data_IF_132912913934
#
_entry.id   IF_132912913934
#
_cell.length_a   1.000
_cell.length_b   1.000
_cell.length_c   1.000
_cell.angle_alpha   90.00
_cell.angle_beta   90.00
_cell.angle_gamma   90.00
#
_symmetry.space_group_name_H-M   'P 1'
#
loop_
_entity.id
_entity.type
_entity.pdbx_description
1 polymer ?
#
# COMPACT_ATOMS: atom_id res chain seq x y z
N UNK A 1 -12.28 -25.12 -22.75
CA UNK A 1 -12.30 -23.68 -23.11
C UNK A 1 -11.77 -23.11 -21.93
N UNK A 2 -11.36 -21.61 -22.08
CA UNK A 2 -10.90 -20.61 -21.09
C UNK A 2 -11.59 -20.89 -19.56
N UNK A 3 -11.12 -21.02 -18.25
CA UNK A 3 -12.16 -20.94 -17.58
C UNK A 3 -12.69 -19.71 -17.09
N UNK A 4 -11.65 -18.52 -17.20
CA UNK A 4 -12.17 -17.43 -17.13
C UNK A 4 -11.32 -15.84 -17.98
N UNK A 5 -11.92 -15.26 -17.86
CA UNK A 5 -11.49 -13.81 -18.77
C UNK A 5 -11.53 -12.89 -18.07
N UNK A 6 -10.37 -11.77 -18.08
CA UNK A 6 -10.52 -10.92 -17.37
C UNK A 6 -9.54 -9.99 -18.30
N UNK A 7 -10.00 -8.57 -18.84
CA UNK A 7 -9.67 -7.58 -19.49
C UNK A 7 -10.20 -6.48 -18.49
N UNK A 8 -8.61 -5.55 -18.52
CA UNK A 8 -8.74 -4.33 -18.09
C UNK A 8 -9.10 -3.14 -19.19
N UNK A 9 -9.72 -2.30 -18.37
CA UNK A 9 -9.82 -0.75 -19.43
C UNK A 9 -8.49 0.31 -19.46
N UNK A 10 -8.46 0.92 -20.38
CA UNK A 10 -7.10 1.93 -20.89
C UNK A 10 -6.78 2.69 -19.74
N UNK A 11 -5.51 3.02 -19.67
CA UNK A 11 -4.39 3.81 -19.22
C UNK A 11 -4.51 5.47 -19.82
N UNK A 12 -4.71 6.59 -19.15
CA UNK A 12 -4.58 8.12 -19.83
C UNK A 12 -3.15 7.84 -19.03
N UNK A 13 -2.23 9.10 -19.37
CA UNK A 13 -1.55 9.79 -19.05
C UNK A 13 -1.67 11.38 -18.24
N UNK A 14 -1.13 12.07 -17.25
CA UNK A 14 -1.23 13.13 -17.24
C UNK A 14 -0.19 13.84 -16.22
N UNK A 15 1.07 14.26 -17.20
CA UNK A 15 1.31 14.73 -16.77
C UNK A 15 2.21 16.23 -15.45
N UNK A 16 2.97 16.57 -14.71
CA UNK A 16 2.54 17.28 -13.75
C UNK A 16 2.19 18.75 -14.07
N UNK A 17 1.15 20.00 -14.15
CA UNK A 17 0.75 20.86 -14.64
C UNK A 17 0.81 20.63 -16.13
N UNK A 18 0.28 19.58 -16.82
CA UNK A 18 -0.15 19.19 -18.14
C UNK A 18 -1.94 18.19 -18.15
N UNK A 19 -2.68 19.01 -19.34
CA UNK A 19 -3.64 18.11 -19.26
C UNK A 19 -3.51 16.54 -19.51
N UNK A 20 -4.68 15.63 -19.26
CA UNK A 20 -4.48 14.36 -19.60
C UNK A 20 -4.58 14.24 -20.85
N UNK A 21 -3.58 13.27 -21.18
CA UNK A 21 -3.65 12.75 -22.87
C UNK A 21 -3.65 11.17 -22.95
N UNK A 22 -4.19 10.54 -23.72
CA UNK A 22 -4.40 9.27 -24.02
C UNK A 22 -2.67 8.65 -25.00
N UNK A 23 -2.30 7.71 -23.89
CA UNK A 23 -0.86 7.03 -24.10
C UNK A 23 -0.17 6.84 -25.51
N UNK A 24 0.50 7.52 -26.04
CA UNK A 24 0.68 7.43 -27.64
C UNK A 24 2.60 7.36 -27.69
N UNK A 25 2.86 5.85 -27.97
CA UNK A 25 3.70 5.60 -28.69
C UNK A 25 4.53 6.66 -29.97
N UNK A 26 4.18 6.92 -30.84
CA UNK A 26 4.08 8.15 -31.74
C UNK A 26 4.37 9.32 -31.57
N UNK A 27 3.73 10.06 -30.63
CA UNK A 27 3.98 11.14 -29.94
C UNK A 27 4.78 11.27 -28.69
N UNK A 28 4.85 10.40 -28.46
CA UNK A 28 6.11 10.01 -27.13
C UNK A 28 5.30 10.41 -25.75
N UNK A 29 4.25 9.89 -25.77
CA UNK A 29 3.30 10.63 -24.53
C UNK A 29 3.13 9.08 -23.62
N UNK A 30 3.96 8.57 -22.56
CA UNK A 30 4.05 7.72 -22.21
C UNK A 30 4.99 7.91 -20.99
N UNK A 31 5.02 6.70 -19.91
CA UNK A 31 5.92 6.39 -19.29
C UNK A 31 6.30 4.99 -19.10
N UNK A 32 7.92 5.17 -19.66
CA UNK A 32 8.11 3.82 -20.37
C UNK A 32 9.26 3.29 -18.96
N UNK A 33 8.40 1.75 -18.88
CA UNK A 33 9.07 1.03 -17.36
C UNK A 33 10.55 1.19 -17.63
N UNK A 34 11.11 0.65 -18.86
CA UNK A 34 12.77 0.52 -18.85
C UNK A 34 13.34 2.02 -18.39
N UNK A 35 13.17 2.93 -19.11
CA UNK A 35 13.31 4.15 -18.73
C UNK A 35 13.21 5.05 -17.12
N UNK A 36 11.83 4.73 -17.14
CA UNK A 36 11.84 4.34 -15.10
C UNK A 36 12.73 3.84 -14.33
N UNK A 37 13.03 2.55 -14.74
CA UNK A 37 13.29 1.60 -13.79
C UNK A 37 15.13 1.72 -13.95
N UNK A 38 15.62 2.56 -15.14
CA UNK A 38 16.97 3.19 -15.04
C UNK A 38 17.49 4.10 -13.45
N UNK A 39 16.15 4.74 -12.48
CA UNK A 39 16.31 5.74 -12.15
C UNK A 39 15.82 5.11 -10.51
N UNK A 40 14.88 4.83 -10.79
CA UNK A 40 13.67 4.21 -9.85
C UNK A 40 13.00 3.06 -9.42
N UNK A 41 13.01 2.34 -7.91
CA UNK A 41 12.58 1.11 -7.39
C UNK A 41 11.42 0.83 -8.67
N UNK A 42 10.93 -0.56 -8.42
CA UNK A 42 9.74 -0.83 -9.46
C UNK A 42 8.62 -0.76 -8.37
N UNK A 43 8.75 -0.67 -6.86
CA UNK A 43 7.22 -0.87 -6.49
C UNK A 43 6.34 0.26 -5.77
N UNK A 44 7.27 1.21 -6.19
CA UNK A 44 6.13 2.79 -6.00
C UNK A 44 5.40 2.38 -7.31
N UNK A 45 6.21 1.97 -8.20
CA UNK A 45 5.53 2.15 -9.71
C UNK A 45 4.45 1.09 -9.63
N UNK A 46 4.54 -0.20 -8.85
CA UNK A 46 3.84 -1.53 -8.80
C UNK A 46 2.64 -1.34 -7.95
N UNK A 47 2.73 -0.37 -7.21
CA UNK A 47 1.75 -0.01 -5.97
C UNK A 47 0.78 0.71 -6.68
N UNK A 48 1.50 1.88 -7.05
CA UNK A 48 0.75 2.73 -8.31
C UNK A 48 -0.18 2.47 -9.04
N UNK A 49 0.24 1.70 -10.17
CA UNK A 49 -0.36 0.88 -10.91
C UNK A 49 -1.72 0.23 -10.70
N UNK A 50 -1.17 -0.51 -9.48
CA UNK A 50 -2.36 -1.73 -9.14
C UNK A 50 -3.55 -0.51 -8.30
N UNK A 51 -3.02 0.46 -7.15
CA UNK A 51 -4.07 1.69 -6.58
C UNK A 51 -4.88 2.54 -8.04
N UNK A 52 -4.65 2.40 -8.89
CA UNK A 52 -5.43 2.94 -9.96
C UNK A 52 -5.84 2.30 -11.32
N UNK A 53 -5.54 0.90 -11.13
CA UNK A 53 -5.97 -0.36 -12.01
C UNK A 53 -7.32 0.13 -12.54
N UNK A 54 -7.36 0.22 -13.96
CA UNK A 54 -8.81 0.68 -14.53
C UNK A 54 -9.53 -0.64 -14.70
N UNK A 55 -9.92 -1.38 -13.90
CA UNK A 55 -10.82 -2.40 -13.60
C UNK A 55 -12.29 -2.50 -14.33
N UNK A 56 -12.58 -1.32 -13.54
CA UNK A 56 -14.17 -1.20 -13.91
C UNK A 56 -14.28 -0.28 -14.83
N UNK A 57 -13.49 1.20 -15.08
CA UNK A 57 -13.60 1.59 -16.01
C UNK A 57 -11.91 2.36 -16.61
N UNK A 58 -11.77 3.02 -17.79
CA UNK A 58 -10.54 4.07 -17.76
C UNK A 58 -9.65 4.81 -16.76
N UNK A 59 -8.97 4.40 -16.21
CA UNK A 59 -8.18 5.38 -15.10
C UNK A 59 -7.02 6.24 -15.56
N UNK A 60 -6.42 7.25 -15.30
CA UNK A 60 -5.21 8.16 -15.70
C UNK A 60 -4.41 7.93 -14.62
N UNK A 61 -2.82 7.71 -15.29
CA UNK A 61 -1.37 7.65 -14.60
C UNK A 61 -1.36 9.50 -14.67
N UNK A 62 -1.68 9.45 -12.89
CA UNK A 62 -0.89 11.35 -12.82
C UNK A 62 0.11 11.57 -11.90
N UNK A 63 1.05 12.12 -12.13
CA UNK A 63 2.41 11.88 -11.80
C UNK A 63 2.32 12.66 -10.20
N UNK A 64 1.39 13.81 -9.98
CA UNK A 64 1.61 14.55 -9.16
C UNK A 64 0.71 13.39 -8.33
N UNK A 65 -0.32 12.74 -8.55
CA UNK A 65 -0.79 11.45 -7.62
C UNK A 65 -0.08 10.57 -7.06
N UNK A 66 0.90 9.90 -8.08
CA UNK A 66 1.94 8.83 -8.40
C UNK A 66 2.39 9.39 -7.04
N UNK A 67 3.61 10.72 -6.85
CA UNK A 67 3.77 11.32 -5.64
C UNK A 67 3.28 11.56 -4.57
N UNK A 68 1.77 11.65 -4.67
CA UNK A 68 1.40 12.06 -3.26
C UNK A 68 0.85 10.49 -2.85
N UNK A 69 0.33 9.96 -3.36
CA UNK A 69 0.68 8.42 -2.90
C UNK A 69 1.42 7.62 -2.10
N UNK A 70 2.64 7.39 -3.14
CA UNK A 70 3.62 7.37 -2.70
C UNK A 70 3.85 8.04 -1.44
N UNK A 71 4.06 8.66 -0.94
CA UNK A 71 4.67 10.17 0.42
C UNK A 71 3.49 9.74 1.41
N UNK A 72 2.42 9.50 0.91
CA UNK A 72 1.11 9.61 1.89
C UNK A 72 0.79 8.22 2.33
N UNK A 73 0.98 7.55 1.50
CA UNK A 73 0.63 5.62 1.56
C UNK A 73 2.11 5.08 2.05
N UNK A 74 2.94 4.89 0.93
CA UNK A 74 3.96 4.02 0.90
C UNK A 74 5.18 4.62 2.18
N UNK A 75 5.04 5.78 2.10
CA UNK A 75 6.41 6.44 3.18
C UNK A 75 5.45 6.22 4.45
N UNK A 76 4.08 7.48 4.49
CA UNK A 76 3.47 8.02 5.89
C UNK A 76 2.87 6.90 6.69
N UNK A 77 2.47 5.59 5.65
CA UNK A 77 1.43 4.84 6.37
C UNK A 77 2.22 3.46 6.57
N UNK A 78 2.78 2.67 5.31
CA UNK A 78 3.05 1.53 5.69
C UNK A 78 4.72 1.60 6.19
N UNK A 79 5.81 2.74 5.68
CA UNK A 79 6.93 2.68 5.52
C UNK A 79 7.09 3.43 7.29
N UNK A 80 6.25 4.30 7.56
CA UNK A 80 6.00 4.65 8.97
C UNK A 80 5.75 3.28 10.14
N UNK A 81 4.83 2.08 9.73
CA UNK A 81 4.27 1.66 11.10
C UNK A 81 5.36 0.50 10.80
N UNK A 82 6.26 -0.20 9.37
CA UNK A 82 7.30 -1.10 9.76
C UNK A 82 8.43 -0.17 10.09
N UNK A 83 8.95 0.43 10.21
CA UNK A 83 9.93 1.90 11.11
C UNK A 83 9.92 1.54 12.61
N UNK A 84 8.77 1.87 13.08
CA UNK A 84 8.40 2.29 13.89
C UNK A 84 8.58 0.97 14.99
N UNK A 85 7.96 -0.03 14.11
CA UNK A 85 7.98 -1.53 14.97
C UNK A 85 8.98 -2.35 15.12
N UNK A 86 9.90 -2.20 13.91
CA UNK A 86 11.12 -2.85 13.86
C UNK A 86 12.38 -2.02 14.56
N UNK A 87 12.08 -0.69 15.04
CA UNK A 87 13.11 0.09 15.40
C UNK A 87 13.07 -0.03 17.00
N UNK A 88 11.23 0.04 17.41
CA UNK A 88 10.99 -0.71 18.66
C UNK A 88 11.37 -1.97 19.44
N UNK A 89 11.11 -2.78 18.79
CA UNK A 89 11.73 -4.44 18.78
C UNK A 89 13.03 -4.24 18.40
N UNK A 90 14.16 -3.20 18.27
CA UNK A 90 15.38 -3.63 18.39
C UNK A 90 16.00 -2.86 19.29
N UNK A 91 15.32 -1.47 19.73
CA UNK A 91 15.84 -0.51 20.78
C UNK A 91 15.54 -1.44 22.37
N UNK A 92 14.17 -2.19 22.56
CA UNK A 92 14.08 -2.31 23.97
C UNK A 92 14.33 -4.43 24.10
N UNK A 93 14.39 -5.05 22.70
CA UNK A 93 14.22 -6.37 22.92
C UNK A 93 15.25 -7.41 22.26
N UNK A 94 15.88 -6.21 22.08
CA UNK A 94 17.01 -6.97 21.36
C UNK A 94 17.28 -7.63 19.86
N UNK A 95 15.93 -6.84 19.04
CA UNK A 95 15.45 -7.55 17.83
C UNK A 95 14.81 -8.57 17.88
N UNK A 96 14.68 -9.49 18.88
CA UNK A 96 13.81 -10.58 19.26
C UNK A 96 12.05 -10.43 19.13
N UNK A 97 11.36 -11.19 18.88
CA UNK A 97 9.90 -10.80 19.28
C UNK A 97 9.67 -10.97 20.84
N UNK A 98 8.94 -10.10 21.62
CA UNK A 98 9.02 -10.22 23.21
C UNK A 98 7.73 -11.65 23.13
N UNK A 99 7.64 -12.05 24.61
CA UNK A 99 6.79 -13.12 24.99
C UNK A 99 5.47 -12.14 24.63
N UNK A 100 3.95 -12.26 24.63
CA UNK A 100 2.54 -11.77 24.49
C UNK A 100 2.57 -11.96 25.76
N UNK A 101 2.30 -11.16 26.24
CA UNK A 101 1.37 -11.01 28.01
C UNK A 101 -0.05 -11.13 27.51
N UNK A 102 -1.34 -11.21 28.41
CA UNK A 102 -2.10 -11.29 28.26
C UNK A 102 -3.18 -9.86 28.22
N UNK A 103 -3.70 -10.17 26.78
CA UNK A 103 -4.57 -8.72 25.90
C UNK A 103 -4.87 -7.85 26.68
N UNK A 104 -5.34 -6.53 26.22
CA UNK A 104 -6.71 -6.14 26.83
C UNK A 104 -7.76 -5.70 25.80
N UNK A 105 -8.80 -5.03 25.81
CA UNK A 105 -9.04 -4.84 24.77
C UNK A 105 -9.19 -3.87 23.48
N UNK A 106 -7.46 -3.29 23.28
CA UNK A 106 -7.09 -2.98 22.45
C UNK A 106 -6.01 -3.56 21.58
N UNK A 107 -5.47 -4.86 22.50
CA UNK A 107 -4.73 -6.07 21.71
C UNK A 107 -5.30 -6.58 21.13
N UNK A 108 -6.78 -7.29 21.57
CA UNK A 108 -7.72 -8.01 21.18
C UNK A 108 -8.57 -7.61 19.59
N UNK A 109 -8.51 -6.13 19.65
CA UNK A 109 -9.09 -5.93 18.28
C UNK A 109 -8.38 -5.34 17.57
N UNK A 110 -6.73 -5.38 17.48
CA UNK A 110 -5.97 -4.99 16.59
C UNK A 110 -5.83 -6.81 16.32
N UNK A 111 -5.61 -8.06 17.38
CA UNK A 111 -5.59 -9.19 16.13
C UNK A 111 -6.28 -9.37 16.19
N UNK A 112 -7.95 -9.50 15.79
CA UNK A 112 -8.92 -9.40 15.06
C UNK A 112 -8.55 -8.49 13.73
N UNK A 113 -8.33 -7.47 13.55
CA UNK A 113 -8.64 -6.79 12.80
C UNK A 113 -6.88 -7.45 11.66
N UNK A 114 -6.55 -8.05 12.16
CA UNK A 114 -4.52 -9.07 11.59
C UNK A 114 -5.86 -10.19 11.21
N UNK A 115 -6.31 -10.82 11.98
CA UNK A 115 -6.63 -12.32 11.38
C UNK A 115 -7.89 -12.47 10.30
N UNK A 116 -8.93 -11.31 10.65
CA UNK A 116 -9.87 -10.92 9.61
C UNK A 116 -9.38 -10.21 8.32
N UNK A 117 -8.29 -10.02 8.16
CA UNK A 117 -7.11 -9.43 7.00
C UNK A 117 -7.12 -9.85 6.05
N UNK A 118 -6.99 -11.33 6.18
CA UNK A 118 -6.03 -12.75 4.76
C UNK A 118 -6.90 -12.51 4.45
N UNK A 119 -8.10 -13.07 5.18
CA UNK A 119 -9.78 -13.98 4.07
C UNK A 119 -10.17 -12.35 2.95
N UNK A 120 -10.25 -11.30 3.87
CA UNK A 120 -10.57 -9.90 3.21
C UNK A 120 -10.08 -9.91 2.31
N UNK A 121 -8.74 -10.07 2.20
CA UNK A 121 -7.87 -9.91 0.89
C UNK A 121 -7.34 -11.04 -0.01
N UNK A 122 -7.45 -12.34 0.26
CA UNK A 122 -7.68 -13.41 -0.48
C UNK A 122 -9.09 -13.49 -1.00
N UNK A 123 -10.59 -12.71 -0.74
CA UNK A 123 -11.92 -13.15 -1.65
C UNK A 123 -11.39 -11.77 -2.46
N UNK A 124 -10.55 -10.47 -2.40
CA UNK A 124 -11.03 -9.63 -3.34
C UNK A 124 -9.83 -9.73 -4.56
N UNK A 125 -8.67 -11.02 -4.21
CA UNK A 125 -7.91 -10.93 -4.87
C UNK A 125 -8.49 -12.13 -5.98
N UNK A 126 -8.99 -12.92 -5.43
CA UNK A 126 -10.12 -14.79 -6.24
C UNK A 126 -11.15 -13.78 -7.28
N UNK A 127 -11.45 -12.69 -6.56
CA UNK A 127 -12.37 -11.82 -7.59
C UNK A 127 -11.68 -10.85 -8.82
N UNK A 128 -10.63 -10.26 -8.74
CA UNK A 128 -9.42 -9.84 -9.35
C UNK A 128 -9.91 -8.20 -8.87
N UNK A 129 -10.54 -8.12 -7.73
CA UNK A 129 -10.50 -6.38 -6.99
C UNK A 129 -9.14 -5.98 -6.63
N UNK A 130 -8.37 -6.22 -7.50
CA UNK A 130 -6.71 -5.51 -7.22
C UNK A 130 -6.67 -4.26 -6.07
N UNK A 131 -7.56 -3.87 -6.81
CA UNK A 131 -7.40 -2.06 -5.99
C UNK A 131 -8.02 -2.65 -4.57
N UNK A 132 -8.97 -2.80 -4.91
CA UNK A 132 -10.26 -3.06 -3.22
C UNK A 132 -8.77 -3.94 -2.10
N UNK A 133 -8.03 -4.91 -3.05
CA UNK A 133 -7.36 -5.76 -1.79
C UNK A 133 -5.76 -5.20 -1.48
N UNK A 134 -5.76 -4.70 -2.79
CA UNK A 134 -4.13 -3.64 -1.62
C UNK A 134 -5.03 -1.99 -1.13
N UNK A 135 -6.34 -1.74 -1.26
CA UNK A 135 -6.70 -0.69 -0.22
C UNK A 135 -6.85 -1.27 1.50
N UNK A 136 -7.33 -3.03 1.15
CA UNK A 136 -7.28 -3.24 2.45
C UNK A 136 -6.31 -3.72 3.25
N UNK A 137 -5.09 -3.64 2.26
CA UNK A 137 -3.51 -4.22 3.14
C UNK A 137 -3.01 -2.56 3.75
N UNK A 138 -3.47 -1.26 3.26
CA UNK A 138 -3.14 -0.12 3.51
C UNK A 138 -4.01 -0.25 4.89
N UNK A 139 -5.40 -0.32 5.18
CA UNK A 139 -6.12 0.13 6.18
C UNK A 139 -5.36 -0.81 7.36
N UNK A 140 -4.86 -2.03 6.90
CA UNK A 140 -4.13 -2.97 8.15
C UNK A 140 -3.01 -1.99 8.68
N UNK A 141 -2.17 -2.05 7.65
CA UNK A 141 -1.14 -0.53 7.79
C UNK A 141 -1.62 0.21 9.13
N UNK A 142 -2.45 0.94 8.20
CA UNK A 142 -3.14 2.15 9.30
C UNK A 142 -3.53 1.70 10.51
N UNK A 143 -4.02 0.69 10.55
CA UNK A 143 -4.61 0.65 11.91
C UNK A 143 -3.26 -0.21 12.87
N UNK A 144 -2.22 -0.81 12.19
CA UNK A 144 -1.39 -0.57 12.94
C UNK A 144 -0.13 0.36 13.69
N UNK A 145 -0.27 1.57 12.87
CA UNK A 145 0.29 3.15 13.24
C UNK A 145 -0.87 3.35 14.12
N UNK A 146 -2.46 3.58 14.45
CA UNK A 146 -2.97 4.05 15.45
C UNK A 146 -2.82 3.04 16.56
N UNK A 147 -2.86 1.80 16.33
CA UNK A 147 -2.65 0.90 17.56
C UNK A 147 -1.57 1.26 18.40
N UNK A 148 -0.03 1.69 17.96
CA UNK A 148 1.04 1.97 18.10
C UNK A 148 0.81 3.54 18.96
N UNK A 149 -0.16 4.57 18.54
CA UNK A 149 -0.47 5.44 18.77
C UNK A 149 -1.07 5.86 20.01
N UNK A 150 -1.73 4.79 20.05
CA UNK A 150 -3.42 4.21 21.40
C UNK A 150 -2.16 3.60 22.73
N UNK A 151 -1.14 2.81 22.07
CA UNK A 151 -1.05 2.35 23.41
C UNK A 151 0.70 2.53 24.07
N UNK A 152 1.22 3.99 22.77
CA UNK A 152 1.87 4.33 23.69
C UNK A 152 3.40 3.87 24.02
N UNK A 153 3.89 3.08 23.62
CA UNK A 153 5.07 1.86 24.12
C UNK A 153 6.19 2.28 24.63
N UNK A 154 6.44 3.62 23.86
CA UNK A 154 7.65 4.64 24.76
C UNK A 154 7.32 5.36 25.89
N UNK A 155 5.91 5.53 25.91
CA UNK A 155 5.73 6.49 27.57
C UNK A 155 6.14 4.98 28.40
N UNK A 156 5.82 3.69 28.40
CA UNK A 156 5.77 2.78 29.31
C UNK A 156 6.68 2.46 29.74
N UNK A 157 7.95 2.67 28.57
CA UNK A 157 9.54 2.50 29.35
C UNK A 157 10.29 3.53 29.29
N UNK A 158 9.70 4.76 30.10
CA UNK A 158 10.88 5.49 30.95
C UNK A 158 11.91 4.84 31.45
N UNK A 159 13.17 5.10 31.57
CA UNK A 159 14.17 4.54 32.30
C UNK A 159 14.57 3.11 31.17
#
# INVERSE_FOLDING_TARGET
LPWQVVANNFLNIKFAGADEQKISKRRGTAVWIDEYLTRFAPDPLRYYLTAIAPETQRTTFDVDDFIARNNGELLNALGNFINRSLTFGARYFDGKVPDLGVPDEIDAAQIEAISSSAGKVTERLEQFRFRDALGSIMELARAGNKYLDEKQPWKQRKQ
#
